data_IF_705353852181
#
_entry.id   IF_705353852181
#
_cell.length_a   1.000
_cell.length_b   1.000
_cell.length_c   1.000
_cell.angle_alpha   90.00
_cell.angle_beta   90.00
_cell.angle_gamma   90.00
#
_symmetry.space_group_name_H-M   'P 1'
#
loop_
_entity.id
_entity.type
_entity.pdbx_description
1 polymer ?
#
# COMPACT_ATOMS: atom_id res chain seq x y z
N UNK A 1 17.92 2.65 8.40
CA UNK A 1 16.39 1.81 8.66
C UNK A 1 15.44 3.19 8.24
N UNK A 2 15.08 3.36 7.33
CA UNK A 2 13.71 4.22 6.96
C UNK A 2 12.57 3.71 7.67
N UNK A 3 11.42 4.41 7.53
CA UNK A 3 10.02 4.00 7.72
C UNK A 3 9.37 3.17 7.21
N UNK A 4 9.83 3.02 6.22
CA UNK A 4 9.58 2.22 5.13
C UNK A 4 10.06 0.69 5.26
N UNK A 5 11.38 0.69 5.46
CA UNK A 5 12.38 -0.25 5.90
C UNK A 5 11.69 -1.21 7.27
N UNK A 6 11.30 -0.13 8.24
CA UNK A 6 10.32 -1.09 9.67
C UNK A 6 9.07 -0.87 9.39
N UNK A 7 8.12 -0.53 8.40
CA UNK A 7 7.03 -0.86 7.92
C UNK A 7 6.67 -2.30 7.48
N UNK A 8 7.59 -2.56 6.45
CA UNK A 8 8.15 -4.25 5.25
C UNK A 8 8.30 -4.90 6.46
N UNK A 9 9.21 -4.62 7.37
CA UNK A 9 9.54 -5.37 8.91
C UNK A 9 8.32 -5.73 10.11
N UNK A 10 7.14 -4.97 9.36
CA UNK A 10 6.34 -5.32 10.91
C UNK A 10 6.29 -4.23 12.09
N UNK A 11 7.57 -3.78 12.00
CA UNK A 11 7.85 -3.24 13.69
C UNK A 11 7.20 -1.62 13.62
N UNK A 12 5.72 -1.70 12.68
CA UNK A 12 5.06 -0.01 12.49
C UNK A 12 3.25 -0.73 12.27
N UNK A 13 2.99 -1.41 13.03
CA UNK A 13 1.70 -2.30 12.74
C UNK A 13 0.77 -1.09 13.17
N UNK A 14 1.08 0.27 13.11
CA UNK A 14 -0.71 1.25 13.20
C UNK A 14 0.02 2.59 12.74
N UNK A 15 0.98 1.99 11.52
CA UNK A 15 1.35 2.76 10.58
C UNK A 15 0.53 2.67 9.04
N UNK A 16 0.22 3.39 8.56
CA UNK A 16 -0.45 3.12 6.75
C UNK A 16 1.00 3.47 5.65
N UNK A 17 1.24 2.70 4.64
CA UNK A 17 1.81 2.93 3.94
C UNK A 17 1.37 3.52 2.32
N UNK A 18 1.59 4.38 1.67
CA UNK A 18 1.09 4.86 0.31
C UNK A 18 1.83 4.73 -0.62
N UNK A 19 1.89 4.58 -1.71
CA UNK A 19 2.48 4.64 -2.84
C UNK A 19 1.88 5.24 -3.96
N UNK A 20 2.09 6.62 -4.07
CA UNK A 20 1.57 7.36 -5.25
C UNK A 20 3.00 7.14 -6.55
N UNK A 21 2.49 6.98 -7.51
CA UNK A 21 2.88 6.82 -9.01
C UNK A 21 3.58 8.16 -9.38
N UNK A 22 4.49 8.50 -10.74
CA UNK A 22 5.08 9.83 -10.66
C UNK A 22 4.03 10.48 -11.48
N UNK A 23 2.91 9.71 -12.29
CA UNK A 23 2.01 10.25 -12.98
C UNK A 23 0.93 10.93 -12.44
N UNK A 24 0.56 10.05 -10.95
CA UNK A 24 -0.29 10.73 -10.19
C UNK A 24 0.20 11.87 -8.88
N UNK A 25 1.37 11.93 -8.47
CA UNK A 25 1.69 12.80 -8.10
C UNK A 25 2.16 14.51 -8.71
N UNK A 26 2.54 14.30 -10.25
CA UNK A 26 2.02 15.13 -10.87
C UNK A 26 0.98 16.36 -11.09
N UNK A 27 0.13 15.28 -10.85
CA UNK A 27 -1.86 15.68 -10.86
C UNK A 27 -2.37 16.32 -9.56
N UNK A 28 -2.41 15.38 -8.94
CA UNK A 28 -3.45 15.76 -7.49
C UNK A 28 -2.76 15.70 -6.10
N UNK A 29 -1.28 14.85 -6.73
CA UNK A 29 0.08 14.75 -5.46
C UNK A 29 0.77 15.48 -4.99
N UNK A 30 1.02 16.97 -5.46
CA UNK A 30 2.44 17.53 -5.31
C UNK A 30 2.76 17.83 -4.14
N UNK A 31 1.60 17.82 -3.12
CA UNK A 31 2.08 18.39 -1.40
C UNK A 31 3.03 16.94 -1.09
N UNK A 32 2.47 15.91 -1.81
CA UNK A 32 2.79 14.54 -0.86
C UNK A 32 4.20 13.79 -1.17
N UNK A 33 4.92 14.12 -2.09
CA UNK A 33 5.93 14.06 -2.53
C UNK A 33 7.15 14.70 -1.76
N UNK A 34 6.99 15.43 -1.19
CA UNK A 34 7.88 16.48 -0.21
C UNK A 34 8.18 15.68 1.25
N UNK A 35 7.59 14.94 1.49
CA UNK A 35 7.24 14.15 2.31
C UNK A 35 7.35 12.67 2.63
N UNK A 36 7.32 12.24 1.50
CA UNK A 36 7.76 10.67 1.55
C UNK A 36 9.42 10.03 0.63
N UNK A 37 9.48 9.05 0.56
CA UNK A 37 11.00 8.58 0.17
C UNK A 37 10.52 8.33 -1.62
N UNK A 38 11.40 9.05 -2.03
CA UNK A 38 11.27 8.95 -3.78
C UNK A 38 11.63 7.57 -3.93
N UNK A 39 11.19 6.79 -4.64
CA UNK A 39 11.29 5.40 -5.53
C UNK A 39 11.50 5.95 -7.09
N UNK A 40 11.69 4.65 -7.90
CA UNK A 40 11.71 4.80 -9.19
C UNK A 40 10.90 5.20 -9.93
N UNK A 41 9.56 4.63 -9.38
CA UNK A 41 8.41 5.21 -10.41
C UNK A 41 7.43 5.72 -9.71
N UNK A 42 8.02 6.54 -8.38
CA UNK A 42 7.12 7.54 -7.59
C UNK A 42 7.44 8.01 -6.23
N UNK A 43 6.62 8.02 -5.26
CA UNK A 43 6.90 8.13 -3.98
C UNK A 43 6.00 7.36 -2.93
N UNK A 44 6.40 6.69 -2.49
CA UNK A 44 6.29 6.23 -1.14
C UNK A 44 6.29 7.20 0.61
N UNK A 45 5.30 7.20 0.82
CA UNK A 45 4.56 7.69 2.65
C UNK A 45 4.55 6.65 3.73
N UNK A 46 4.97 6.98 4.36
CA UNK A 46 4.93 5.89 5.62
C UNK A 46 4.41 7.02 7.03
N UNK A 47 2.91 6.52 7.70
CA UNK A 47 2.51 7.92 8.45
C UNK A 47 1.49 7.21 9.12
N UNK A 48 1.44 7.82 10.46
CA UNK A 48 0.46 6.89 11.91
C UNK A 48 -1.25 6.72 10.46
N UNK A 49 -1.84 5.72 11.01
CA UNK A 49 -2.47 5.38 10.42
C UNK A 49 -4.40 6.61 10.00
N UNK A 50 -4.25 6.74 11.19
CA UNK A 50 -5.60 8.10 10.69
C UNK A 50 -4.75 9.39 9.86
N UNK A 51 -3.76 9.44 9.95
CA UNK A 51 -3.37 10.70 9.17
C UNK A 51 -2.84 9.83 7.87
N UNK A 52 -2.59 8.84 7.37
CA UNK A 52 -2.35 8.66 6.49
C UNK A 52 -4.02 8.08 5.48
N UNK A 53 -4.96 7.51 6.52
CA UNK A 53 -6.50 7.39 5.42
C UNK A 53 -6.79 9.17 5.29
N UNK A 54 -6.63 10.07 6.18
CA UNK A 54 -6.89 11.39 5.72
C UNK A 54 -6.01 11.80 4.23
N UNK A 55 -4.77 11.29 4.13
CA UNK A 55 -3.85 11.66 3.54
C UNK A 55 -4.41 11.39 2.04
N UNK A 56 -4.53 9.96 2.17
CA UNK A 56 -5.36 9.32 0.72
C UNK A 56 -6.24 9.43 0.35
N UNK A 57 -7.51 10.11 1.44
CA UNK A 57 -8.73 10.84 0.95
C UNK A 57 -8.82 12.02 0.04
N UNK A 58 -7.16 12.68 0.92
CA UNK A 58 -7.32 14.03 0.18
C UNK A 58 -6.49 14.23 -1.27
N UNK A 59 -5.93 12.52 -1.16
CA UNK A 59 -4.76 12.76 -2.42
C UNK A 59 -5.53 12.26 -3.57
N UNK A 60 -6.67 11.54 -3.45
CA UNK A 60 -7.17 10.42 -4.14
C UNK A 60 -8.88 10.34 -4.01
N UNK A 61 -9.76 11.41 -3.33
CA UNK A 61 -11.09 11.32 -3.34
C UNK A 61 -11.48 10.56 -2.80
N UNK A 62 -10.90 8.91 -2.55
CA UNK A 62 -11.38 7.88 -2.36
C UNK A 62 -11.19 7.59 -0.76
N UNK A 63 -12.52 6.94 -0.14
CA UNK A 63 -12.44 6.59 1.46
C UNK A 63 -11.22 5.20 1.40
N UNK A 64 -10.51 5.57 2.17
CA UNK A 64 -9.63 3.86 1.91
C UNK A 64 -10.52 2.76 2.55
N UNK A 65 -11.27 2.36 3.47
CA UNK A 65 -11.78 1.60 3.76
C UNK A 65 -13.09 0.76 2.55
N UNK A 66 -13.57 2.13 2.34
CA UNK A 66 -14.63 1.86 0.85
C UNK A 66 -13.27 1.19 -0.45
N UNK A 67 -12.17 1.74 -0.81
CA UNK A 67 -11.44 1.29 -1.71
C UNK A 67 -10.89 -0.57 -1.07
N UNK A 68 -10.37 -0.56 0.18
CA UNK A 68 -9.95 -1.90 0.63
C UNK A 68 -10.70 -3.31 0.31
N UNK A 69 -11.77 -2.77 0.64
CA UNK A 69 -13.28 -3.53 0.43
C UNK A 69 -13.69 -3.99 -0.76
N UNK A 70 -13.30 -2.75 -2.14
CA UNK A 70 -13.44 -3.06 -3.60
C UNK A 70 -11.70 -3.70 -3.94
N UNK A 71 -10.86 -3.52 -3.70
CA UNK A 71 -9.86 -4.15 -4.17
C UNK A 71 -9.49 -5.73 -3.24
N UNK A 72 -10.35 -5.79 -1.65
CA UNK A 72 -10.30 -6.99 -1.52
C UNK A 72 -11.08 -8.37 -2.39
N UNK A 73 -11.78 -8.23 -3.44
CA UNK A 73 -12.47 -9.01 -4.16
C UNK A 73 -11.82 -9.34 -5.49
N UNK A 74 -10.16 -8.60 -5.48
CA UNK A 74 -9.60 -8.87 -6.60
C UNK A 74 -8.31 -9.83 -6.04
N UNK A 75 -8.02 -10.73 -6.78
CA UNK A 75 -6.01 -10.94 -6.46
C UNK A 75 -5.31 -10.70 -7.11
N UNK A 76 -4.45 -9.72 -7.01
CA UNK A 76 -3.81 -9.38 -8.00
C UNK A 76 -1.94 -9.32 -7.22
N UNK A 77 -0.93 -9.04 -8.25
CA UNK A 77 0.65 -8.94 -7.21
C UNK A 77 0.99 -7.08 -6.93
N UNK A 78 1.52 -7.42 -5.93
CA UNK A 78 1.75 -5.92 -5.72
C UNK A 78 3.56 -6.00 -5.38
N UNK A 79 4.11 -5.03 -5.31
CA UNK A 79 5.33 -5.30 -5.24
C UNK A 79 5.85 -5.42 -3.39
N UNK A 80 6.78 -5.83 -3.01
CA UNK A 80 6.85 -6.51 -1.93
C UNK A 80 7.54 -5.35 -1.04
N UNK A 81 8.12 -4.35 -1.52
CA UNK A 81 8.69 -3.22 -1.23
C UNK A 81 7.78 -1.49 -1.35
N UNK A 82 6.28 -2.45 -1.70
CA UNK A 82 5.56 -1.46 -2.01
C UNK A 82 5.48 -0.35 -3.01
N UNK A 83 6.63 -0.30 -3.90
CA UNK A 83 6.83 0.36 -5.74
C UNK A 83 6.05 0.04 -6.10
N UNK A 84 5.51 -0.72 -6.15
CA UNK A 84 4.47 -0.43 -7.37
C UNK A 84 3.40 -2.02 -7.48
N UNK A 85 3.30 -1.92 -8.03
CA UNK A 85 2.42 -3.89 -8.68
C UNK A 85 1.90 -4.11 -9.94
N UNK A 86 1.56 -4.92 -10.59
CA UNK A 86 0.92 -5.39 -11.98
C UNK A 86 -0.16 -5.72 -11.83
N UNK A 87 -1.10 -4.97 -12.87
CA UNK A 87 -2.13 -5.22 -12.78
C UNK A 87 -2.86 -5.89 -13.35
N UNK A 88 -3.70 -7.25 -12.87
CA UNK A 88 -4.58 -7.97 -13.74
C UNK A 88 -5.09 -8.27 -14.74
N UNK A 89 -5.63 -7.15 -15.23
CA UNK A 89 -6.46 -7.08 -16.02
C UNK A 89 -6.37 -6.50 -16.87
N UNK A 90 -5.31 -5.36 -17.14
CA UNK A 90 -4.95 -4.66 -18.28
C UNK A 90 -2.99 -4.89 -17.94
N UNK A 91 -2.37 -4.90 -18.94
CA UNK A 91 -0.65 -4.58 -19.40
C UNK A 91 -0.35 -3.56 -18.55
N UNK A 92 -0.68 -2.76 -17.63
CA UNK A 92 -0.25 -1.16 -17.04
C UNK A 92 -0.08 -1.85 -15.70
N UNK A 93 0.34 -0.60 -15.23
CA UNK A 93 1.42 -0.49 -14.00
C UNK A 93 -0.32 -0.03 -12.69
N UNK A 94 0.60 -0.10 -10.91
CA UNK A 94 -0.52 0.64 -10.32
C UNK A 94 -0.07 2.21 -10.35
N UNK A 95 -1.65 3.13 -10.11
CA UNK A 95 -1.38 4.19 -10.42
C UNK A 95 -1.03 4.24 -8.39
N UNK A 96 -1.74 3.58 -7.50
CA UNK A 96 -1.06 4.09 -6.44
C UNK A 96 -1.36 2.53 -5.33
N UNK A 97 -0.54 2.36 -4.25
CA UNK A 97 -0.63 1.38 -3.25
C UNK A 97 -1.21 1.98 -1.79
N UNK A 98 -2.10 1.47 -1.15
CA UNK A 98 -2.05 1.54 -0.36
C UNK A 98 -2.30 0.31 0.88
N UNK A 99 -0.84 0.56 1.80
CA UNK A 99 -0.98 -0.70 2.84
C UNK A 99 -0.93 -0.39 3.94
N UNK A 100 -1.58 -1.33 5.25
CA UNK A 100 -1.36 -1.80 6.51
C UNK A 100 -1.14 -2.80 7.30
N UNK A 101 0.08 -2.56 7.97
CA UNK A 101 0.20 -4.00 8.78
C UNK A 101 -0.65 -3.65 9.96
N UNK A 102 -1.13 -5.61 9.94
CA UNK A 102 -1.86 -6.14 10.81
C UNK A 102 -1.44 -7.05 11.86
N UNK A 103 -1.22 -7.00 13.43
CA UNK A 103 -0.67 -7.46 14.08
C UNK A 103 -0.64 -9.56 13.86
N UNK A 104 -0.02 -10.24 14.61
CA UNK A 104 -0.03 -11.25 14.34
C UNK A 104 -1.29 -11.85 14.91
N UNK A 105 -2.03 -13.09 14.52
CA UNK A 105 -3.43 -13.51 14.79
C UNK A 105 -3.63 -15.08 14.80
N UNK A 106 -2.54 -15.45 16.05
CA UNK A 106 -2.48 -17.35 16.03
C UNK A 106 -3.65 -18.21 15.96
N UNK A 107 -5.06 -17.27 16.27
CA UNK A 107 -6.58 -18.13 16.33
C UNK A 107 -7.00 -18.26 14.88
N UNK A 108 -6.50 -16.99 14.09
CA UNK A 108 -7.01 -17.06 12.90
C UNK A 108 -6.43 -17.98 12.06
N UNK A 109 -4.95 -18.28 12.34
CA UNK A 109 -4.17 -19.18 11.73
C UNK A 109 -3.72 -19.00 10.23
N UNK A 110 -3.00 -19.66 9.27
CA UNK A 110 -2.25 -18.86 8.15
C UNK A 110 -1.13 -18.29 8.13
N UNK A 111 -1.24 -17.66 7.32
CA UNK A 111 -0.51 -16.17 7.40
C UNK A 111 -0.24 -15.01 8.33
N UNK A 112 -1.75 -15.04 9.13
CA UNK A 112 -2.20 -14.37 10.25
C UNK A 112 -1.31 -15.18 11.56
N UNK A 113 -1.41 -16.97 11.61
CA UNK A 113 -0.65 -16.95 12.69
C UNK A 113 1.09 -17.27 12.54
N UNK A 114 1.49 -16.91 11.31
CA UNK A 114 3.39 -17.03 10.88
C UNK A 114 3.88 -15.52 11.57
N UNK A 115 3.25 -14.30 11.74
CA UNK A 115 4.03 -13.11 11.99
C UNK A 115 3.09 -11.98 11.54
N UNK A 116 3.53 -11.29 11.32
CA UNK A 116 2.66 -9.54 11.44
C UNK A 116 2.47 -9.88 10.00
N UNK A 117 1.08 -9.33 9.25
CA UNK A 117 0.50 -9.32 7.91
C UNK A 117 0.42 -7.80 7.20
N UNK A 118 1.15 -7.53 6.16
CA UNK A 118 1.42 -7.02 5.31
C UNK A 118 -0.10 -6.91 4.18
N UNK A 119 -0.94 -6.22 4.87
CA UNK A 119 -2.46 -5.58 3.93
C UNK A 119 -1.98 -4.87 2.29
N UNK A 120 -2.09 -5.51 1.25
CA UNK A 120 -1.97 -4.14 0.28
C UNK A 120 -2.76 -4.19 -0.31
N UNK A 121 -3.29 -3.19 -1.19
CA UNK A 121 -4.26 -2.55 -1.84
C UNK A 121 -3.44 -1.49 -2.97
N UNK A 122 -3.99 -2.23 -4.34
CA UNK A 122 -3.16 -1.56 -5.58
C UNK A 122 -4.67 -0.90 -6.19
N UNK A 123 -4.51 0.35 -6.78
CA UNK A 123 -5.17 0.77 -8.32
C UNK A 123 -4.59 0.65 -9.72
N UNK A 124 -4.70 0.27 -10.76
CA UNK A 124 -4.30 0.61 -11.77
C UNK A 124 -5.01 1.76 -12.51
N UNK A 125 -4.51 2.34 -13.91
CA UNK A 125 -5.09 3.22 -14.40
C UNK A 125 -6.12 2.86 -15.21
N UNK A 126 -6.09 1.40 -15.82
CA UNK A 126 -7.48 0.73 -16.60
C UNK A 126 -8.63 1.07 -15.05
N UNK A 127 -8.62 1.33 -14.62
CA UNK A 127 -9.26 1.54 -12.89
C UNK A 127 -10.04 -0.29 -12.08
N UNK A 128 -8.48 -1.14 -12.55
CA UNK A 128 -8.90 -2.38 -11.48
C UNK A 128 -8.29 -1.90 -10.22
N UNK A 129 -9.17 -2.11 -9.27
CA UNK A 129 -8.62 -2.20 -7.87
C UNK A 129 -8.44 -3.50 -7.71
N UNK A 130 -7.02 -3.84 -6.87
CA UNK A 130 -6.92 -5.41 -6.58
C UNK A 130 -5.92 -5.43 -5.07
N UNK A 131 -5.87 -6.76 -4.61
CA UNK A 131 -4.93 -6.64 -3.27
C UNK A 131 -4.42 -7.57 -3.25
N UNK A 132 -2.83 -7.73 -2.57
CA UNK A 132 -2.34 -8.85 -2.36
C UNK A 132 -1.80 -8.81 -0.64
N UNK A 133 -1.33 -9.73 -0.23
CA UNK A 133 -1.23 -10.06 1.42
C UNK A 133 -0.20 -11.05 1.74
N UNK A 134 0.56 -10.80 2.72
CA UNK A 134 2.27 -11.39 2.65
C UNK A 134 2.75 -11.22 4.40
N UNK A 135 3.13 -12.63 4.74
CA UNK A 135 4.35 -11.82 6.42
C UNK A 135 5.18 -10.72 6.16
N UNK A 136 5.16 -10.10 7.05
CA UNK A 136 5.92 -9.05 7.08
C UNK A 136 7.48 -9.15 7.59
N UNK A 137 8.36 -8.81 6.86
CA UNK A 137 9.98 -9.51 6.38
C UNK A 137 10.08 -10.63 5.52
N UNK A 138 8.80 -10.70 4.53
CA UNK A 138 9.24 -11.51 3.63
C UNK A 138 9.43 -10.63 2.20
N UNK A 139 10.27 -9.29 2.61
CA UNK A 139 10.47 -8.95 1.11
C UNK A 139 11.96 -9.15 0.95
N UNK A 140 11.92 -10.20 0.04
CA UNK A 140 13.52 -10.58 -0.75
C UNK A 140 13.81 -9.86 -2.24
#
# INVERSE_FOLDING_TARGET
MSKREQFLAGERPEDVALFLSDSFVEGEGDGLAKHGEQVESGVILVVEGDQGRSVFKTATGMDAMGFAKRAMGTEGRIARDLSGGECPECDGDAEFVFAFAEEQNEEVGGVYGEGDVIHAYSYCDCGTAYSDKWVAGEAE
#
